data_IF_371489298515
#
_entry.id   IF_371489298515
#
_cell.length_a   1.000
_cell.length_b   1.000
_cell.length_c   1.000
_cell.angle_alpha   90.00
_cell.angle_beta   90.00
_cell.angle_gamma   90.00
#
_symmetry.space_group_name_H-M   'P 1'
#
loop_
_entity.id
_entity.type
_entity.pdbx_description
1 polymer ?
#
# COMPACT_ATOMS: atom_id res chain seq x y z
N UNK A 1 2.84 -33.27 -18.87
CA UNK A 1 2.78 -32.27 -20.14
C UNK A 1 2.93 -30.93 -18.95
N UNK A 2 3.81 -29.81 -18.92
CA UNK A 2 3.27 -28.94 -18.51
C UNK A 2 2.97 -27.44 -19.16
N UNK A 3 1.93 -26.82 -18.46
CA UNK A 3 1.21 -25.45 -19.15
C UNK A 3 1.56 -24.74 -18.47
N UNK A 4 2.18 -23.62 -18.84
CA UNK A 4 2.61 -22.12 -18.82
C UNK A 4 1.32 -21.16 -18.22
N UNK A 5 0.42 -21.28 -17.12
CA UNK A 5 -0.70 -20.29 -16.93
C UNK A 5 0.35 -19.13 -15.79
N UNK A 6 -0.93 -17.76 -16.13
CA UNK A 6 -0.49 -16.69 -15.51
C UNK A 6 -2.19 -16.73 -14.45
N UNK A 7 -1.72 -16.47 -13.32
CA UNK A 7 -2.78 -15.90 -12.43
C UNK A 7 -2.17 -15.12 -11.14
N UNK A 8 -2.43 -14.95 -10.48
CA UNK A 8 -2.20 -13.71 -9.13
C UNK A 8 -2.37 -12.19 -9.31
N UNK A 9 -1.50 -11.57 -8.69
CA UNK A 9 -1.30 -10.20 -8.05
C UNK A 9 -0.52 -9.99 -9.24
N UNK A 10 -0.83 -8.65 -10.09
CA UNK A 10 -0.38 -8.02 -11.25
C UNK A 10 -0.02 -8.77 -12.06
N UNK A 11 -0.80 -10.33 -12.33
CA UNK A 11 -0.26 -10.82 -13.60
C UNK A 11 1.07 -11.25 -14.24
N UNK A 12 1.96 -10.58 -13.10
CA UNK A 12 3.25 -11.13 -13.78
C UNK A 12 4.16 -12.76 -13.49
N UNK A 13 3.16 -13.54 -12.24
CA UNK A 13 3.79 -14.78 -12.13
C UNK A 13 3.33 -15.53 -13.28
N UNK A 14 4.51 -16.25 -13.72
CA UNK A 14 4.08 -17.45 -14.39
C UNK A 14 4.48 -18.52 -13.56
N UNK A 15 3.21 -19.62 -13.27
CA UNK A 15 3.44 -20.67 -12.95
C UNK A 15 3.10 -21.81 -13.63
N UNK A 16 3.53 -23.26 -13.55
CA UNK A 16 3.61 -24.59 -14.42
C UNK A 16 2.66 -24.98 -13.91
N UNK A 17 1.99 -25.86 -14.64
CA UNK A 17 0.53 -26.94 -14.41
C UNK A 17 0.96 -28.11 -14.62
N UNK A 18 1.19 -29.46 -14.33
CA UNK A 18 1.03 -30.21 -14.75
C UNK A 18 -0.21 -31.07 -15.04
N UNK A 19 -0.60 -31.30 -16.77
CA UNK A 19 -1.43 -31.66 -17.23
C UNK A 19 -1.62 -33.47 -17.27
N UNK A 20 -0.51 -34.43 -16.53
CA UNK A 20 -0.52 -35.61 -17.08
C UNK A 20 -1.53 -36.01 -15.99
N UNK A 21 -2.15 -35.57 -14.78
CA UNK A 21 -2.75 -36.11 -14.03
C UNK A 21 -4.09 -36.22 -14.22
N UNK A 22 -5.01 -37.59 -14.03
CA UNK A 22 -6.69 -37.65 -14.15
C UNK A 22 -6.94 -36.09 -13.98
N UNK A 23 -8.03 -35.93 -14.99
CA UNK A 23 -8.53 -34.57 -15.38
C UNK A 23 -9.68 -33.97 -14.46
N UNK A 24 -10.39 -34.52 -13.04
CA UNK A 24 -10.93 -34.15 -12.16
C UNK A 24 -9.73 -33.74 -11.09
N UNK A 25 -9.22 -34.36 -10.57
CA UNK A 25 -8.05 -34.43 -9.65
C UNK A 25 -7.10 -33.10 -9.96
N UNK A 26 -6.80 -32.92 -11.49
CA UNK A 26 -6.02 -31.79 -11.78
C UNK A 26 -6.84 -30.55 -11.79
N UNK A 27 -8.12 -30.52 -12.08
CA UNK A 27 -9.16 -29.43 -11.53
C UNK A 27 -8.97 -29.50 -10.33
N UNK A 28 -9.49 -30.39 -9.54
CA UNK A 28 -9.59 -30.16 -8.14
C UNK A 28 -8.00 -29.19 -7.46
N UNK A 29 -7.12 -30.02 -7.69
CA UNK A 29 -5.71 -29.12 -7.07
C UNK A 29 -5.18 -28.21 -7.77
N UNK A 30 -5.46 -27.81 -9.05
CA UNK A 30 -5.49 -26.02 -9.90
C UNK A 30 -6.20 -25.71 -8.84
N UNK A 31 -7.29 -25.81 -8.59
CA UNK A 31 -8.53 -24.87 -8.19
C UNK A 31 -8.08 -24.28 -6.22
N UNK A 32 -7.65 -25.42 -5.82
CA UNK A 32 -7.13 -25.23 -4.43
C UNK A 32 -5.76 -24.46 -4.36
N UNK A 33 -4.86 -24.93 -5.56
CA UNK A 33 -3.63 -24.23 -5.31
C UNK A 33 -3.72 -23.03 -5.90
N UNK A 34 -4.12 -22.67 -6.82
CA UNK A 34 -4.51 -21.25 -7.19
C UNK A 34 -5.27 -20.04 -6.41
N UNK A 35 -6.03 -20.75 -6.01
CA UNK A 35 -7.22 -19.94 -5.00
C UNK A 35 -6.22 -19.91 -3.40
N UNK A 36 -5.99 -20.97 -3.32
CA UNK A 36 -4.85 -20.75 -1.69
C UNK A 36 -3.83 -19.62 -2.04
N UNK A 37 -3.08 -19.78 -3.42
CA UNK A 37 -2.28 -19.07 -3.66
C UNK A 37 -2.44 -17.40 -3.39
N UNK A 38 -3.78 -17.00 -4.48
CA UNK A 38 -4.12 -15.96 -4.32
C UNK A 38 -4.81 -15.43 -3.04
N UNK A 39 -5.03 -16.19 -1.85
CA UNK A 39 -6.22 -15.83 -0.69
C UNK A 39 -4.58 -15.66 0.11
N UNK A 40 -3.25 -16.06 -0.63
CA UNK A 40 -2.33 -15.49 0.81
C UNK A 40 -1.43 -14.55 0.14
N UNK A 41 -1.45 -13.71 -0.92
CA UNK A 41 -1.32 -12.87 -1.62
C UNK A 41 -1.98 -11.79 -1.36
N UNK A 42 -3.49 -11.85 -1.21
CA UNK A 42 -4.12 -10.97 -1.13
C UNK A 42 -4.12 -10.44 0.58
N UNK A 43 -4.14 -11.23 1.32
CA UNK A 43 -3.45 -11.17 2.81
C UNK A 43 -2.20 -10.45 2.83
N UNK A 44 -0.92 -10.76 2.19
CA UNK A 44 0.54 -10.13 2.06
C UNK A 44 -0.11 -8.45 1.48
N UNK A 45 -0.83 -8.54 0.90
CA UNK A 45 -0.55 -7.62 0.19
C UNK A 45 -1.50 -6.46 1.13
N UNK A 46 -2.91 -6.74 1.61
CA UNK A 46 -3.15 -6.11 2.92
C UNK A 46 -2.84 -5.51 3.95
N UNK A 47 -1.59 -6.68 4.41
CA UNK A 47 -0.90 -6.44 5.72
C UNK A 47 0.06 -4.91 5.17
N UNK A 48 0.38 -5.34 3.96
CA UNK A 48 1.20 -4.44 3.31
C UNK A 48 1.13 -2.95 3.32
N UNK A 49 -0.40 -2.71 2.63
CA UNK A 49 -1.21 -1.41 2.99
C UNK A 49 -1.64 -0.97 3.83
N UNK A 50 -2.02 -1.82 5.17
CA UNK A 50 -2.21 -1.84 6.59
C UNK A 50 -0.88 -0.62 6.98
N UNK A 51 0.03 -1.97 7.28
CA UNK A 51 1.69 -1.20 7.57
C UNK A 51 2.14 0.11 7.58
N UNK A 52 1.71 0.37 6.21
CA UNK A 52 2.05 1.75 5.59
C UNK A 52 1.22 2.79 5.72
N UNK A 53 -0.64 2.30 6.06
CA UNK A 53 -1.43 3.74 6.32
C UNK A 53 -0.32 3.97 7.91
N UNK A 54 -0.22 2.81 8.73
CA UNK A 54 -0.40 2.79 10.40
C UNK A 54 1.25 3.35 10.35
N UNK A 55 1.93 3.52 9.92
CA UNK A 55 3.62 4.35 9.89
C UNK A 55 2.87 5.44 9.29
N UNK A 56 2.25 5.65 8.38
CA UNK A 56 1.71 7.56 8.26
C UNK A 56 0.85 8.36 9.03
N UNK A 57 -0.18 7.50 9.53
CA UNK A 57 -0.67 7.84 10.49
C UNK A 57 -0.21 7.96 11.86
N UNK A 58 0.86 7.43 12.35
CA UNK A 58 1.73 7.95 13.47
C UNK A 58 2.52 9.08 12.94
N UNK A 59 2.97 9.47 11.59
CA UNK A 59 3.90 10.35 11.19
C UNK A 59 2.98 11.75 11.32
N UNK A 60 1.81 11.74 10.78
CA UNK A 60 0.71 12.75 11.23
C UNK A 60 0.60 13.15 12.64
N UNK A 61 0.56 11.94 13.36
CA UNK A 61 0.05 12.35 14.92
C UNK A 61 1.10 13.16 15.15
N UNK A 62 2.47 12.59 15.23
CA UNK A 62 3.49 13.37 15.72
C UNK A 62 4.02 15.06 15.06
N UNK A 63 3.80 15.08 13.65
CA UNK A 63 3.74 16.03 12.94
C UNK A 63 2.61 17.27 13.22
N UNK A 64 1.32 16.49 13.29
CA UNK A 64 0.20 17.75 14.19
C UNK A 64 0.49 18.44 15.60
N UNK A 65 1.26 16.89 16.13
CA UNK A 65 1.75 17.83 17.68
C UNK A 65 2.57 18.87 17.73
N UNK A 66 3.68 18.69 16.61
CA UNK A 66 4.84 19.85 16.18
C UNK A 66 3.99 21.03 15.42
N UNK A 67 2.87 20.94 15.08
CA UNK A 67 2.51 22.35 14.01
C UNK A 67 1.76 22.96 15.63
N UNK A 68 1.32 22.20 16.33
CA UNK A 68 0.40 22.61 17.66
C UNK A 68 1.35 23.14 18.58
N UNK A 69 2.33 22.88 18.98
CA UNK A 69 3.43 23.13 20.15
C UNK A 69 4.16 24.60 18.98
N UNK A 70 4.24 24.50 17.73
CA UNK A 70 4.88 26.02 17.13
C UNK A 70 3.70 26.76 16.99
N UNK A 71 2.25 26.49 16.98
CA UNK A 71 1.21 27.57 16.58
C UNK A 71 1.49 28.68 18.22
N UNK A 72 1.70 27.39 19.41
CA UNK A 72 1.59 27.60 20.51
C UNK A 72 2.48 29.07 21.04
N UNK A 73 3.90 28.62 20.40
CA UNK A 73 5.20 29.36 21.09
C UNK A 73 4.87 30.55 19.76
N UNK A 74 4.13 30.56 18.78
CA UNK A 74 4.03 32.03 17.88
C UNK A 74 3.25 32.79 19.10
N UNK A 75 2.17 32.27 19.27
CA UNK A 75 1.34 32.87 20.07
C UNK A 75 1.65 33.21 21.73
N UNK A 76 2.43 32.83 21.83
CA UNK A 76 3.24 33.17 22.99
C UNK A 76 3.92 34.04 22.97
N UNK A 77 4.75 34.34 22.04
CA UNK A 77 5.49 35.55 21.55
C UNK A 77 5.49 36.75 21.25
N UNK A 78 4.96 37.24 23.07
CA UNK A 78 4.80 38.74 22.75
C UNK A 78 5.56 39.61 22.93
N UNK A 79 5.19 40.52 21.73
CA UNK A 79 5.33 42.15 21.19
C UNK A 79 6.47 42.40 22.03
N UNK A 80 7.85 42.42 22.02
CA UNK A 80 8.75 43.51 22.34
C UNK A 80 8.21 44.37 22.26
N UNK A 81 7.46 45.17 22.63
CA UNK A 81 7.58 46.69 22.43
C UNK A 81 8.79 47.51 22.53
N UNK A 82 9.08 48.49 21.90
CA UNK A 82 10.71 49.22 22.32
C UNK A 82 10.04 49.98 23.15
N UNK A 83 10.33 49.49 24.88
CA UNK A 83 10.44 49.95 25.94
C UNK A 83 11.23 51.18 26.32
N UNK A 84 10.82 52.60 25.74
CA UNK A 84 11.74 54.24 26.33
C UNK A 84 13.01 53.95 27.33
N UNK A 85 13.60 54.35 26.48
CA UNK A 85 15.23 55.02 27.46
C UNK A 85 14.61 55.99 28.36
N UNK A 86 14.63 55.80 29.84
CA UNK A 86 14.47 57.00 30.68
C UNK A 86 15.42 56.19 31.94
N UNK A 87 16.74 56.95 32.28
CA UNK A 87 17.33 56.78 32.90
C UNK A 87 17.27 57.12 34.50
N UNK A 88 18.13 56.16 35.79
CA UNK A 88 17.84 56.30 37.09
C UNK A 88 18.55 55.34 37.67
N UNK A 89 19.56 56.01 38.16
CA UNK A 89 20.79 55.17 39.02
C UNK A 89 20.10 54.90 40.31
N UNK A 90 21.28 53.93 40.80
CA UNK A 90 21.12 53.18 42.06
C UNK A 90 21.12 52.23 42.50
N UNK A 91 21.80 51.04 43.15
CA UNK A 91 21.49 50.26 44.16
C UNK A 91 22.08 48.36 44.01
N UNK A 92 23.22 48.16 44.42
CA UNK A 92 23.64 47.13 44.18
C UNK A 92 22.58 46.09 44.29
N UNK A 93 23.47 44.65 44.63
CA UNK A 93 22.85 43.74 44.75
C UNK A 93 23.49 42.31 43.51
N UNK A 94 24.42 41.50 44.37
CA UNK A 94 24.75 40.41 43.99
C UNK A 94 23.80 39.70 44.44
N UNK A 95 23.61 38.61 42.87
CA UNK A 95 23.05 37.46 42.60
C UNK A 95 23.05 37.31 41.15
N UNK A 96 24.07 36.69 40.56
CA UNK A 96 24.35 36.32 39.44
C UNK A 96 23.11 34.84 39.19
N UNK A 97 21.85 34.92 38.98
CA UNK A 97 21.30 34.04 38.09
C UNK A 97 21.24 33.45 36.86
N UNK A 98 22.53 32.97 36.46
CA UNK A 98 22.57 32.49 35.05
C UNK A 98 20.97 32.17 34.16
N UNK A 99 20.87 33.28 33.64
CA UNK A 99 19.64 32.92 32.80
C UNK A 99 20.36 32.23 31.95
N UNK A 100 20.30 31.19 31.44
CA UNK A 100 20.65 30.38 30.59
C UNK A 100 19.52 30.64 29.16
N UNK A 101 20.01 31.46 28.72
CA UNK A 101 19.04 31.95 27.08
C UNK A 101 19.14 30.47 26.55
N UNK A 102 18.11 29.54 26.58
CA UNK A 102 18.28 28.42 26.15
C UNK A 102 18.52 28.95 23.64
N UNK A 103 19.24 28.54 23.54
CA UNK A 103 19.57 28.82 22.05
C UNK A 103 18.34 29.07 21.51
N UNK A 104 17.81 29.72 20.85
CA UNK A 104 16.82 30.12 19.78
C UNK A 104 17.13 29.31 18.54
N UNK A 105 16.75 28.20 18.83
CA UNK A 105 16.91 26.91 17.83
C UNK A 105 16.43 27.71 16.74
N UNK A 106 17.06 27.79 15.54
CA UNK A 106 17.26 28.70 14.49
C UNK A 106 16.40 27.70 13.72
N UNK A 107 14.88 28.20 13.58
CA UNK A 107 14.12 27.08 13.04
C UNK A 107 14.56 26.60 11.37
N UNK A 108 14.80 25.46 11.10
CA UNK A 108 15.33 25.18 9.94
C UNK A 108 14.25 25.42 9.05
N UNK A 109 14.34 25.88 7.70
CA UNK A 109 13.33 25.88 6.74
C UNK A 109 12.37 25.19 6.88
N UNK A 110 12.50 23.37 6.99
CA UNK A 110 11.60 22.34 7.16
C UNK A 110 11.35 21.62 8.51
N UNK A 111 11.40 22.66 9.72
CA UNK A 111 10.30 23.00 10.59
C UNK A 111 9.30 24.30 10.38
N UNK A 112 9.50 24.94 8.96
CA UNK A 112 8.11 25.58 9.34
C UNK A 112 6.82 25.27 9.01
N UNK A 113 5.53 26.17 9.78
CA UNK A 113 4.67 25.59 9.98
C UNK A 113 4.15 25.27 8.39
N UNK A 114 4.10 25.56 7.18
CA UNK A 114 3.74 25.55 5.72
C UNK A 114 4.21 24.04 5.66
N UNK A 115 5.79 23.98 6.05
CA UNK A 115 6.60 22.71 5.10
C UNK A 115 5.64 21.22 6.18
N UNK A 116 5.28 21.69 7.46
CA UNK A 116 4.58 20.47 8.54
C UNK A 116 3.61 20.45 7.88
N UNK A 117 2.53 21.35 7.72
CA UNK A 117 1.57 21.47 7.00
C UNK A 117 1.28 20.71 5.93
N UNK A 118 2.25 21.18 5.02
CA UNK A 118 2.40 19.77 3.44
C UNK A 118 2.48 18.83 3.28
N UNK A 119 3.34 18.19 4.55
CA UNK A 119 3.73 16.71 4.96
C UNK A 119 2.59 16.47 5.03
N UNK A 120 1.59 17.01 6.20
CA UNK A 120 0.26 16.16 6.43
C UNK A 120 -0.42 15.68 5.50
N UNK A 121 -0.89 16.90 4.92
CA UNK A 121 -2.24 17.00 3.92
C UNK A 121 -1.41 15.89 2.75
N UNK A 122 -0.47 15.58 2.52
CA UNK A 122 0.44 15.11 1.77
C UNK A 122 0.38 12.96 1.98
N UNK A 123 0.87 12.89 3.25
CA UNK A 123 0.72 11.65 3.83
C UNK A 123 -0.98 11.13 4.25
N UNK A 124 -1.85 12.39 4.14
CA UNK A 124 -3.40 12.25 4.10
C UNK A 124 -4.04 11.72 3.15
N UNK A 125 -3.38 12.29 1.92
CA UNK A 125 -3.83 12.27 0.44
C UNK A 125 -3.24 10.54 -0.02
N UNK A 126 -2.01 10.06 0.44
CA UNK A 126 -1.54 8.45 0.25
C UNK A 126 -2.22 8.17 0.98
N UNK A 127 -3.09 8.30 2.39
CA UNK A 127 -3.44 7.03 3.26
C UNK A 127 -4.94 6.96 2.39
N UNK A 128 -5.57 8.05 2.12
CA UNK A 128 -6.98 8.27 1.22
C UNK A 128 -6.78 6.86 -0.04
N UNK A 129 -5.58 7.20 -0.53
CA UNK A 129 -5.27 6.36 -1.86
C UNK A 129 -5.09 4.92 -1.88
N UNK A 130 -4.21 4.56 -0.65
CA UNK A 130 -3.97 3.65 0.27
C UNK A 130 -4.93 2.43 0.76
N UNK A 131 -6.18 3.34 1.27
CA UNK A 131 -7.43 2.80 2.00
C UNK A 131 -8.61 2.53 0.28
N UNK A 132 -8.42 3.20 -0.76
CA UNK A 132 -8.70 2.70 -1.95
C UNK A 132 -8.33 1.47 -2.24
N UNK A 133 -7.08 1.26 -2.39
CA UNK A 133 -6.39 -0.27 -2.62
C UNK A 133 -6.90 -1.13 -1.93
N UNK A 134 -6.91 -0.68 -0.56
CA UNK A 134 -7.21 -2.00 0.53
C UNK A 134 -9.26 -2.42 -0.02
N UNK A 135 -10.10 -1.48 -0.30
CA UNK A 135 -11.02 -2.18 -0.91
C UNK A 135 -11.47 -2.63 -1.95
N UNK A 136 -10.42 -1.86 -3.25
CA UNK A 136 -10.50 -3.22 -4.37
C UNK A 136 -9.71 -4.22 -3.92
N UNK A 137 -8.66 -4.54 -2.77
CA UNK A 137 -8.78 -5.55 -2.70
C UNK A 137 -9.06 -6.96 -1.86
N UNK A 138 -10.55 -6.01 -1.10
CA UNK A 138 -11.87 -6.80 -0.21
C UNK A 138 -12.69 -7.49 -1.64
N UNK A 139 -12.83 -6.79 -2.80
CA UNK A 139 -13.54 -6.39 -3.14
C UNK A 139 -13.07 -7.81 -4.46
N UNK A 140 -11.81 -7.54 -5.11
CA UNK A 140 -10.95 -8.87 -5.78
C UNK A 140 -11.27 -10.31 -4.77
N UNK A 141 -11.17 -10.17 -2.78
CA UNK A 141 -11.10 -11.61 -2.38
C UNK A 141 -12.48 -11.86 -2.40
N UNK A 142 -13.70 -11.31 -2.29
CA UNK A 142 -14.78 -11.73 -2.48
C UNK A 142 -15.14 -12.05 -3.81
N UNK A 143 -14.68 -11.51 -4.91
CA UNK A 143 -15.19 -12.11 -6.35
C UNK A 143 -14.90 -13.84 -6.37
N UNK A 144 -12.90 -13.83 -5.19
CA UNK A 144 -12.61 -15.05 -5.65
C UNK A 144 -13.25 -16.56 -4.67
N UNK A 145 -14.10 -15.83 -3.44
CA UNK A 145 -14.21 -16.83 -2.76
C UNK A 145 -15.61 -17.37 -3.25
N UNK A 146 -16.28 -16.85 -4.38
CA UNK A 146 -17.06 -17.61 -5.10
C UNK A 146 -16.87 -18.71 -6.25
N UNK A 147 -15.92 -18.30 -6.60
CA UNK A 147 -14.93 -19.23 -7.43
C UNK A 147 -15.10 -20.91 -6.99
N UNK A 148 -16.38 -21.16 -8.14
CA UNK A 148 -16.50 -23.03 -7.76
C UNK A 148 -14.79 -24.06 -8.47
N UNK A 149 -14.69 -23.66 -9.78
CA UNK A 149 -14.00 -24.14 -10.61
C UNK A 149 -12.86 -23.13 -11.15
N UNK A 150 -11.83 -24.28 -11.46
CA UNK A 150 -11.09 -23.12 -12.80
C UNK A 150 -10.57 -23.62 -13.92
N UNK A 151 -10.53 -22.92 -15.23
CA UNK A 151 -10.60 -23.39 -16.36
C UNK A 151 -9.64 -22.19 -17.02
N UNK A 152 -8.78 -22.95 -18.46
CA UNK A 152 -7.79 -22.31 -18.61
C UNK A 152 -8.36 -21.34 -20.48
N UNK A 153 -8.01 -20.12 -20.30
CA UNK A 153 -7.93 -19.10 -21.20
C UNK A 153 -7.11 -18.83 -22.23
N UNK A 154 -7.04 -19.01 -23.36
CA UNK A 154 -6.28 -18.38 -24.31
C UNK A 154 -6.30 -16.71 -24.28
N UNK A 155 -5.53 -16.04 -23.77
CA UNK A 155 -5.57 -14.28 -23.69
C UNK A 155 -5.99 -13.82 -25.15
N UNK A 156 -5.41 -14.45 -26.44
CA UNK A 156 -5.38 -14.20 -27.70
C UNK A 156 -6.56 -14.14 -28.47
N UNK A 157 -6.97 -15.77 -28.75
CA UNK A 157 -8.82 -15.73 -29.10
C UNK A 157 -9.70 -16.12 -27.80
N UNK A 158 -9.65 -15.77 -26.67
CA UNK A 158 -10.47 -15.45 -25.86
C UNK A 158 -11.29 -17.42 -25.70
N UNK A 159 -10.73 -18.23 -26.11
CA UNK A 159 -10.94 -19.33 -26.51
C UNK A 159 -10.52 -20.19 -24.56
N UNK A 160 -12.21 -20.76 -23.69
CA UNK A 160 -11.83 -21.69 -22.84
C UNK A 160 -11.75 -22.53 -23.17
N UNK A 161 -11.14 -23.33 -22.47
CA UNK A 161 -10.59 -25.20 -22.25
C UNK A 161 -11.20 -24.97 -20.96
N UNK A 162 -12.39 -26.19 -20.74
CA UNK A 162 -13.05 -26.69 -19.78
C UNK A 162 -12.42 -27.72 -19.00
N UNK A 163 -11.65 -27.65 -18.21
CA UNK A 163 -10.93 -28.29 -17.03
C UNK A 163 -12.05 -30.50 -16.71
N UNK A 164 -13.01 -29.61 -16.80
CA UNK A 164 -13.57 -30.92 -16.15
C UNK A 164 -14.40 -31.90 -17.33
N UNK A 165 -13.80 -31.72 -18.54
CA UNK A 165 -14.39 -31.86 -20.09
C UNK A 165 -12.82 -32.58 -21.19
N UNK A 166 -12.28 -32.41 -20.09
CA UNK A 166 -10.79 -33.36 -20.68
C UNK A 166 -10.95 -34.69 -20.74
N UNK A 167 -10.84 -35.26 -21.99
CA UNK A 167 -10.05 -36.79 -21.56
C UNK A 167 -9.43 -37.17 -21.38
N UNK A 168 -8.57 -38.12 -20.21
CA UNK A 168 -8.17 -38.77 -19.64
C UNK A 168 -7.16 -38.89 -20.80
N UNK A 169 -7.32 -39.10 -22.19
CA UNK A 169 -5.86 -39.53 -23.15
C UNK A 169 -5.69 -38.78 -24.15
N UNK A 170 -6.45 -37.33 -23.89
CA UNK A 170 -5.77 -36.20 -24.58
C UNK A 170 -4.53 -36.17 -24.68
N UNK A 171 -3.98 -36.05 -26.47
CA UNK A 171 -3.29 -35.54 -26.24
C UNK A 171 -2.39 -34.72 -26.19
N UNK A 172 -1.53 -34.19 -25.45
CA UNK A 172 -1.21 -32.81 -24.57
C UNK A 172 -0.89 -31.55 -25.51
N UNK A 173 -0.83 -31.91 -26.74
CA UNK A 173 -0.61 -31.23 -28.08
C UNK A 173 -2.07 -30.77 -28.48
N UNK A 174 -3.06 -31.16 -28.00
CA UNK A 174 -4.43 -31.04 -28.32
C UNK A 174 -5.14 -29.41 -27.44
N UNK A 175 -4.15 -29.13 -26.09
CA UNK A 175 -4.55 -28.27 -25.11
C UNK A 175 -4.25 -26.61 -25.63
N UNK A 176 -5.22 -26.33 -26.29
CA UNK A 176 -4.87 -25.68 -26.92
C UNK A 176 -3.61 -24.90 -28.15
N UNK A 177 -3.35 -24.32 -29.61
CA UNK A 177 -1.71 -23.84 -29.84
C UNK A 177 -0.89 -23.11 -28.19
N UNK A 178 -0.25 -24.08 -28.28
CA UNK A 178 1.07 -23.72 -27.32
C UNK A 178 1.58 -22.34 -27.32
N UNK A 179 1.07 -21.42 -28.19
CA UNK A 179 1.56 -20.32 -28.78
C UNK A 179 2.01 -18.67 -27.91
N UNK A 180 1.02 -18.52 -26.60
CA UNK A 180 0.85 -18.21 -26.18
C UNK A 180 1.08 -18.64 -24.53
N UNK A 181 1.26 -17.47 -23.25
CA UNK A 181 1.06 -17.78 -22.03
C UNK A 181 -0.65 -17.82 -21.89
N UNK A 182 -1.15 -19.04 -21.32
CA UNK A 182 -2.82 -19.04 -20.93
C UNK A 182 -3.00 -18.45 -19.91
N UNK A 183 -4.29 -18.12 -19.62
CA UNK A 183 -4.87 -17.02 -18.13
C UNK A 183 -5.38 -18.73 -17.36
N UNK A 184 -5.33 -18.47 -16.25
CA UNK A 184 -6.88 -19.08 -15.28
C UNK A 184 -7.85 -18.17 -15.24
N UNK A 185 -8.92 -18.72 -15.14
CA UNK A 185 -9.73 -18.32 -14.96
C UNK A 185 -11.22 -19.28 -14.06
N UNK A 186 -11.72 -17.98 -13.03
CA UNK A 186 -12.70 -18.75 -12.21
C UNK A 186 -13.73 -19.08 -12.95
N UNK A 187 -14.78 -20.02 -12.31
CA UNK A 187 -16.40 -20.00 -12.69
C UNK A 187 -17.08 -19.90 -11.87
N UNK A 188 -18.10 -18.96 -11.67
CA UNK A 188 -18.74 -18.73 -10.23
C UNK A 188 -20.14 -18.45 -10.85
N UNK A 189 -20.77 -19.10 -9.64
CA UNK A 189 -22.65 -19.08 -9.88
C UNK A 189 -22.76 -20.22 -10.40
N UNK A 190 -24.35 -20.52 -10.40
CA UNK A 190 -24.82 -21.50 -11.48
C UNK A 190 -24.85 -20.74 -12.58
N UNK A 191 -24.72 -19.48 -12.72
CA UNK A 191 -24.90 -18.62 -14.64
C UNK A 191 -23.43 -19.08 -14.97
N UNK A 192 -22.36 -19.65 -14.11
CA UNK A 192 -20.94 -19.80 -15.19
C UNK A 192 -20.36 -18.45 -15.57
N UNK A 193 -20.46 -17.55 -14.83
CA UNK A 193 -19.64 -16.34 -14.98
C UNK A 193 -18.49 -15.96 -15.06
N UNK A 194 -17.64 -16.04 -15.88
CA UNK A 194 -16.23 -16.50 -16.02
C UNK A 194 -15.31 -14.75 -15.60
N UNK A 195 -14.74 -15.14 -14.12
CA UNK A 195 -13.81 -14.24 -13.83
C UNK A 195 -12.36 -14.46 -13.97
N UNK A 196 -11.93 -13.40 -14.69
CA UNK A 196 -9.90 -13.51 -14.59
C UNK A 196 -9.26 -13.71 -13.64
N UNK A 197 -8.29 -14.30 -13.08
CA UNK A 197 -7.72 -14.60 -11.99
C UNK A 197 -6.38 -14.00 -11.86
N UNK A 198 -6.21 -13.49 -12.77
CA UNK A 198 -5.26 -12.17 -12.64
C UNK A 198 -5.67 -11.06 -12.43
N UNK A 199 -5.37 -10.21 -11.53
CA UNK A 199 -5.75 -8.77 -10.23
C UNK A 199 -4.66 -7.99 -10.52
N UNK A 200 -4.96 -6.95 -11.63
CA UNK A 200 -4.21 -5.69 -11.52
C UNK A 200 -4.37 -4.99 -9.72
N UNK A 201 -3.39 -5.10 -9.24
CA UNK A 201 -3.35 -3.78 -7.81
C UNK A 201 -3.12 -2.39 -8.26
N UNK A 202 -3.89 -1.40 -8.09
CA UNK A 202 -3.42 0.12 -8.52
C UNK A 202 -2.29 0.22 -7.35
N UNK A 203 -1.12 0.80 -7.91
CA UNK A 203 0.26 1.16 -7.67
C UNK A 203 -0.47 2.70 -7.10
N UNK A 204 0.22 3.00 -5.38
CA UNK A 204 0.11 3.95 -5.27
C UNK A 204 1.79 4.38 -5.19
N UNK A 205 1.73 5.29 -5.63
CA UNK A 205 3.12 6.38 -5.63
C UNK A 205 3.20 7.13 -4.82
N UNK A 206 4.48 7.12 -4.39
CA UNK A 206 4.78 8.22 -2.96
C UNK A 206 4.98 9.48 -3.49
N UNK A 207 4.36 9.80 -2.66
CA UNK A 207 4.58 11.81 -3.15
C UNK A 207 6.22 12.21 -2.50
N UNK A 208 6.51 13.07 -2.80
CA UNK A 208 8.11 13.55 -2.68
C UNK A 208 7.75 14.25 -1.61
N UNK A 209 6.63 15.11 -1.21
CA UNK A 209 6.49 15.22 0.34
C UNK A 209 6.42 14.27 1.60
N UNK A 210 5.65 13.37 1.03
CA UNK A 210 5.93 12.38 2.26
C UNK A 210 7.27 11.62 1.83
N UNK A 211 7.69 11.36 1.30
CA UNK A 211 9.53 11.07 1.12
C UNK A 211 10.61 11.78 2.50
N UNK A 212 10.48 13.33 1.95
CA UNK A 212 11.23 14.49 2.58
C UNK A 212 10.25 14.07 3.99
N UNK A 213 9.11 13.87 4.51
CA UNK A 213 8.96 13.63 5.66
C UNK A 213 9.41 12.54 6.65
N UNK A 214 9.62 11.66 5.63
CA UNK A 214 10.09 10.25 6.38
C UNK A 214 11.36 10.25 6.28
N UNK A 215 12.28 11.12 5.45
CA UNK A 215 13.60 11.01 5.73
C UNK A 215 13.90 12.32 6.64
N UNK A 216 13.26 13.32 6.94
CA UNK A 216 13.52 14.83 8.22
C UNK A 216 12.56 14.90 9.22
N UNK A 217 11.26 14.48 8.77
CA UNK A 217 10.37 14.36 9.77
C UNK A 217 10.75 14.22 11.40
N UNK A 218 9.69 14.50 12.15
CA UNK A 218 9.88 14.62 13.69
C UNK A 218 10.15 12.95 14.09
N UNK A 219 10.12 12.20 13.86
CA UNK A 219 10.29 10.66 14.10
C UNK A 219 11.52 10.39 13.13
N UNK A 220 11.89 11.03 12.55
CA UNK A 220 13.51 10.94 11.83
C UNK A 220 14.50 11.36 12.62
N UNK A 221 14.11 12.51 13.22
CA UNK A 221 15.76 12.83 14.12
C UNK A 221 15.35 12.53 15.21
N UNK A 222 14.63 11.55 15.92
CA UNK A 222 14.86 10.66 16.50
C UNK A 222 15.61 9.14 16.71
N UNK A 223 16.49 8.79 15.56
CA UNK A 223 16.97 7.79 15.60
C UNK A 223 18.38 8.21 15.09
#
# INVERSE_FOLDING_TARGET
MFCCVKYGLDGEDSSFINLNCGTAALRDFVTERALKQLGNDFVKQRDLQRKHIALLTKQITAHTKQVQNLQKRQAESPTKGPAEDEGGDQGGGEDGEGNEAEPVEQVSGKDSLETVSRWIEAAEAEIREREAVLIALSEGETAFQDVTTIDLRDPVSGTRVNLSQFPVHMPASAILPLRSTTELVGVRGEDQEVLRLSFSIPRVERDAAVLDMLEYGVLAKGR
#
